data_IF_065906766399
#
_entry.id   IF_065906766399
#
_cell.length_a   1.000
_cell.length_b   1.000
_cell.length_c   1.000
_cell.angle_alpha   90.00
_cell.angle_beta   90.00
_cell.angle_gamma   90.00
#
_symmetry.space_group_name_H-M   'P 1'
#
loop_
_entity.id
_entity.type
_entity.pdbx_description
1 polymer ?
#
# COMPACT_ATOMS: atom_id res chain seq x y z
N UNK A 1 -33.99 -8.14 -3.13
CA UNK A 1 -32.48 -9.45 -3.48
C UNK A 1 -32.14 -9.62 -2.54
N UNK A 2 -31.64 -11.15 -2.15
CA UNK A 2 -31.43 -11.64 -1.09
C UNK A 2 -29.91 -10.83 -0.63
N UNK A 3 -29.68 -11.12 0.27
CA UNK A 3 -28.24 -10.63 0.75
C UNK A 3 -27.44 -11.77 0.35
N UNK A 4 -26.36 -11.76 -0.12
CA UNK A 4 -25.05 -12.93 -1.16
C UNK A 4 -23.66 -12.28 -0.82
N UNK A 5 -23.48 -13.47 -0.02
CA UNK A 5 -21.56 -13.45 0.65
C UNK A 5 -20.72 -14.18 -0.82
N UNK A 6 -19.61 -12.99 -1.26
CA UNK A 6 -18.89 -13.73 -2.17
C UNK A 6 -17.49 -13.95 -1.61
N UNK A 7 -16.52 -14.51 -2.04
CA UNK A 7 -15.09 -14.72 -1.18
C UNK A 7 -13.70 -14.83 -2.24
N UNK A 8 -14.16 -13.26 -3.35
CA UNK A 8 -13.16 -12.96 -4.06
C UNK A 8 -11.72 -13.20 -3.78
N UNK A 9 -11.28 -13.02 -2.77
CA UNK A 9 -9.53 -13.38 -2.51
C UNK A 9 -9.77 -13.90 -0.94
N UNK A 10 -8.96 -14.20 -0.63
CA UNK A 10 -8.91 -14.59 0.54
C UNK A 10 -8.48 -13.58 1.63
N UNK A 11 -8.75 -13.92 2.63
CA UNK A 11 -8.89 -12.93 3.64
C UNK A 11 -9.67 -11.52 3.76
N UNK A 12 -10.63 -11.87 2.82
CA UNK A 12 -11.84 -10.63 2.69
C UNK A 12 -13.51 -11.63 2.04
N UNK A 13 -14.23 -10.53 2.59
CA UNK A 13 -15.66 -10.94 2.27
C UNK A 13 -16.68 -10.02 1.34
N UNK A 14 -17.44 -9.87 0.15
CA UNK A 14 -17.68 -8.94 0.08
C UNK A 14 -19.11 -9.67 -0.11
N UNK A 15 -20.10 -8.59 0.46
CA UNK A 15 -21.40 -8.72 0.16
C UNK A 15 -22.47 -8.11 -0.80
N UNK A 16 -23.42 -8.56 -1.24
CA UNK A 16 -23.97 -7.96 -2.27
C UNK A 16 -25.34 -7.61 -1.66
N UNK A 17 -25.75 -6.53 -2.04
CA UNK A 17 -27.25 -5.83 -1.39
C UNK A 17 -27.82 -4.85 -2.19
N UNK A 18 -29.36 -4.71 -2.14
CA UNK A 18 -29.73 -3.69 -2.84
C UNK A 18 -29.38 -2.87 -2.63
N UNK A 19 -28.52 -1.97 -1.96
CA UNK A 19 -28.06 -0.86 -1.65
C UNK A 19 -26.36 -0.45 -2.20
N UNK A 20 -26.29 -1.64 -2.74
CA UNK A 20 -24.75 -1.84 -3.11
C UNK A 20 -23.83 -3.44 -2.43
N UNK A 21 -22.62 -2.75 -2.24
CA UNK A 21 -21.66 -3.69 -2.21
C UNK A 21 -20.89 -2.88 -0.86
N UNK A 22 -20.84 -4.38 0.42
CA UNK A 22 -20.08 -4.03 1.62
C UNK A 22 -18.82 -4.78 1.22
N UNK A 23 -18.07 -4.45 1.47
CA UNK A 23 -15.97 -5.61 1.33
C UNK A 23 -15.77 -5.34 3.04
N UNK A 24 -15.47 -6.59 3.65
CA UNK A 24 -14.72 -6.82 4.33
C UNK A 24 -13.65 -7.57 4.54
N UNK A 25 -12.79 -6.82 5.23
CA UNK A 25 -11.12 -7.16 5.23
C UNK A 25 -10.38 -6.49 3.86
N UNK A 26 -9.29 -6.62 3.90
CA UNK A 26 -8.55 -5.49 2.88
C UNK A 26 -7.37 -6.00 2.72
N UNK A 27 -7.15 -7.44 2.02
CA UNK A 27 -5.70 -7.94 2.43
C UNK A 27 -5.22 -7.27 0.95
N UNK A 28 -3.85 -7.57 0.80
CA UNK A 28 -2.90 -7.34 -0.24
C UNK A 28 -3.41 -7.68 -1.79
N UNK A 29 -3.32 -6.76 -2.45
CA UNK A 29 -4.16 -7.37 -3.87
C UNK A 29 -5.75 -7.41 -3.84
N UNK A 30 -6.35 -7.10 -2.64
CA UNK A 30 -7.85 -6.89 -2.24
C UNK A 30 -8.93 -6.11 -3.69
N UNK A 31 -7.88 -4.80 -3.53
CA UNK A 31 -8.55 -4.42 -4.90
C UNK A 31 -8.60 -5.32 -6.00
N UNK A 32 -6.96 -5.41 -6.47
CA UNK A 32 -7.43 -6.02 -7.71
C UNK A 32 -8.59 -7.79 -7.98
N UNK A 33 -8.71 -8.21 -6.84
CA UNK A 33 -9.41 -9.32 -6.78
C UNK A 33 -10.90 -8.79 -6.93
N UNK A 34 -11.34 -7.83 -5.85
CA UNK A 34 -12.71 -6.99 -5.85
C UNK A 34 -13.15 -6.21 -7.18
N UNK A 35 -12.14 -5.89 -8.01
CA UNK A 35 -12.27 -5.56 -9.17
C UNK A 35 -12.76 -6.04 -10.24
N UNK A 36 -12.03 -7.23 -10.61
CA UNK A 36 -11.91 -8.30 -11.47
C UNK A 36 -13.37 -9.07 -11.21
N UNK A 37 -13.40 -9.90 -9.77
CA UNK A 37 -14.73 -10.13 -9.80
C UNK A 37 -16.05 -9.37 -9.92
N UNK A 38 -16.08 -8.05 -9.55
CA UNK A 38 -17.39 -7.36 -10.30
C UNK A 38 -17.57 -7.16 -11.16
N UNK A 39 -16.79 -6.69 -11.75
CA UNK A 39 -16.64 -6.93 -13.90
C UNK A 39 -17.47 -7.84 -13.98
N UNK A 40 -16.79 -9.56 -13.65
CA UNK A 40 -17.04 -10.59 -14.31
C UNK A 40 -18.41 -10.85 -13.79
N UNK A 41 -19.32 -10.17 -12.47
CA UNK A 41 -19.99 -10.48 -12.45
C UNK A 41 -21.38 -8.97 -12.35
N UNK A 42 -20.62 -7.91 -12.89
CA UNK A 42 -22.00 -7.00 -13.13
C UNK A 42 -22.43 -6.36 -11.90
N UNK A 43 -21.40 -6.63 -10.77
CA UNK A 43 -21.55 -5.56 -8.99
C UNK A 43 -20.76 -4.70 -9.14
N UNK A 44 -21.61 -3.08 -8.86
CA UNK A 44 -20.65 -2.22 -8.65
C UNK A 44 -19.46 -2.16 -7.36
N UNK A 45 -18.04 -1.39 -7.42
CA UNK A 45 -17.40 -1.68 -6.68
C UNK A 45 -17.92 -1.26 -5.33
N UNK A 46 -17.37 -1.34 -3.89
CA UNK A 46 -17.76 -0.90 -2.61
C UNK A 46 -17.96 0.27 -2.80
N UNK A 47 -18.35 0.76 -1.90
CA UNK A 47 -18.61 2.11 -0.65
C UNK A 47 -18.34 2.14 0.17
N UNK A 48 -18.47 1.06 0.82
CA UNK A 48 -18.50 0.44 2.40
C UNK A 48 -17.14 -0.75 2.20
N UNK A 49 -15.88 -0.23 3.09
CA UNK A 49 -15.08 -0.87 3.19
C UNK A 49 -15.25 -0.96 4.70
N UNK A 50 -14.54 -2.41 5.77
CA UNK A 50 -14.70 -2.80 7.16
C UNK A 50 -13.00 -3.76 7.32
N UNK A 51 -13.08 -2.87 8.09
CA UNK A 51 -12.07 -3.54 8.79
C UNK A 51 -12.22 -4.92 9.40
N UNK A 52 -11.41 -6.04 9.52
CA UNK A 52 -11.81 -6.80 10.19
C UNK A 52 -10.81 -6.67 11.88
N UNK A 53 -11.59 -7.35 12.90
CA UNK A 53 -11.41 -7.35 13.92
C UNK A 53 -9.73 -7.60 14.63
N UNK A 54 -9.10 -7.66 13.50
CA UNK A 54 -7.01 -8.19 13.95
C UNK A 54 -6.65 -7.16 12.66
N UNK A 55 -5.45 -6.94 12.72
CA UNK A 55 -4.74 -5.94 11.56
C UNK A 55 -3.97 -7.49 10.67
N UNK A 56 -4.83 -8.90 10.78
CA UNK A 56 -3.56 -9.72 10.49
C UNK A 56 -5.05 -11.18 10.62
N UNK A 57 -5.48 -11.18 9.31
CA UNK A 57 -5.89 -12.41 9.13
C UNK A 57 -5.74 -13.49 8.33
N UNK A 58 -5.54 -14.83 8.73
CA UNK A 58 -5.03 -15.98 8.55
C UNK A 58 -3.24 -15.40 8.30
N UNK A 59 -2.78 -14.37 8.90
CA UNK A 59 -1.08 -14.11 8.34
C UNK A 59 -0.92 -13.31 7.37
N UNK A 60 -2.35 -12.49 7.02
CA UNK A 60 -2.40 -11.45 5.67
C UNK A 60 -2.38 -10.42 6.45
N UNK A 61 -1.51 -9.97 6.37
CA UNK A 61 -1.90 -7.89 6.97
C UNK A 61 -2.96 -7.69 6.11
N UNK A 62 -4.08 -7.28 7.35
CA UNK A 62 -4.89 -6.00 6.67
C UNK A 62 -4.45 -4.86 6.22
N UNK A 63 -4.73 -3.58 5.35
CA UNK A 63 -4.24 -2.26 4.75
C UNK A 63 -5.19 -1.29 4.68
N UNK A 64 -4.70 -0.29 4.81
CA UNK A 64 -5.46 0.99 4.38
C UNK A 64 -5.65 1.14 2.98
N UNK A 65 -7.84 1.17 2.79
CA UNK A 65 -7.87 0.92 1.77
C UNK A 65 -7.84 1.88 0.34
N UNK A 66 -6.35 1.95 0.37
CA UNK A 66 -6.16 3.40 -0.42
C UNK A 66 -6.57 3.25 -2.34
N UNK A 67 -6.35 1.98 -2.80
CA UNK A 67 -6.85 1.67 -4.18
C UNK A 67 -8.13 1.65 -4.27
N UNK A 68 -9.19 1.80 -3.44
CA UNK A 68 -10.33 1.92 -3.27
C UNK A 68 -10.74 2.86 -3.31
N UNK A 69 -10.08 4.21 -2.61
CA UNK A 69 -10.45 5.64 -2.64
C UNK A 69 -9.96 5.97 -3.60
N UNK A 70 -8.38 5.65 -4.50
CA UNK A 70 -8.26 5.90 -5.86
C UNK A 70 -9.15 5.72 -6.93
N UNK A 71 -9.86 4.68 -6.53
CA UNK A 71 -11.08 3.90 -7.46
C UNK A 71 -11.91 5.30 -7.86
N UNK A 72 -12.55 4.95 -6.25
CA UNK A 72 -13.62 6.40 -6.48
C UNK A 72 -13.50 7.43 -6.61
N UNK A 73 -12.43 8.13 -6.20
CA UNK A 73 -12.21 9.37 -6.76
C UNK A 73 -11.59 9.57 -7.83
N UNK A 74 -11.03 8.45 -8.51
CA UNK A 74 -10.52 9.04 -9.87
C UNK A 74 -11.27 8.10 -11.08
N UNK A 75 -11.28 6.76 -11.01
CA UNK A 75 -11.95 5.92 -11.89
C UNK A 75 -13.41 6.54 -11.97
N UNK A 76 -14.38 6.08 -11.17
CA UNK A 76 -15.49 6.64 -10.74
C UNK A 76 -16.29 8.15 -10.68
N UNK A 77 -15.13 8.92 -10.94
CA UNK A 77 -14.90 10.07 -11.06
C UNK A 77 -15.52 11.05 -9.34
N UNK A 78 -15.53 10.77 -8.59
CA UNK A 78 -15.78 11.60 -7.60
C UNK A 78 -15.15 12.40 -6.74
N UNK A 79 -13.92 13.04 -7.25
CA UNK A 79 -13.00 14.05 -7.64
C UNK A 79 -13.26 15.05 -8.44
N UNK A 80 -14.07 15.03 -9.32
CA UNK A 80 -14.25 15.89 -10.68
C UNK A 80 -15.85 16.07 -10.70
N UNK A 81 -16.79 15.16 -10.82
CA UNK A 81 -18.53 14.76 -11.31
C UNK A 81 -19.12 15.31 -10.14
N UNK A 82 -19.28 17.07 -10.39
CA UNK A 82 -20.36 17.80 -9.68
C UNK A 82 -21.59 17.00 -8.26
N UNK A 83 -22.30 15.33 -9.35
CA UNK A 83 -23.26 14.88 -8.64
C UNK A 83 -22.43 14.04 -7.64
N UNK A 84 -21.56 13.62 -7.60
CA UNK A 84 -20.66 12.76 -6.60
C UNK A 84 -20.37 13.47 -5.92
N UNK A 85 -20.05 14.97 -5.48
CA UNK A 85 -19.24 16.02 -4.75
C UNK A 85 -19.85 15.07 -3.23
N UNK A 86 -21.01 15.11 -3.03
CA UNK A 86 -20.93 14.72 -1.68
C UNK A 86 -21.27 13.26 -1.24
N UNK A 87 -20.95 12.32 -2.27
CA UNK A 87 -20.59 11.28 -1.95
C UNK A 87 -19.27 10.75 -1.04
N UNK A 88 -18.85 9.85 -0.53
CA UNK A 88 -17.84 9.87 0.52
C UNK A 88 -17.90 8.08 0.56
N UNK A 89 -16.56 7.53 0.50
CA UNK A 89 -16.13 6.08 0.72
C UNK A 89 -16.38 5.86 2.90
N UNK A 90 -17.06 5.11 2.92
CA UNK A 90 -17.23 4.99 4.61
C UNK A 90 -16.12 3.95 4.87
N UNK A 91 -15.37 3.94 5.75
CA UNK A 91 -14.61 3.05 6.10
C UNK A 91 -15.01 2.38 7.85
N UNK A 92 -15.54 1.74 8.15
CA UNK A 92 -15.95 0.63 9.49
C UNK A 92 -14.64 0.46 10.45
N UNK A 93 -14.17 1.00 11.12
CA UNK A 93 -13.06 0.81 11.64
C UNK A 93 -13.23 0.08 13.03
N UNK A 94 -11.71 -0.25 13.98
CA UNK A 94 -11.60 -0.25 15.02
C UNK A 94 -12.19 0.72 15.88
N UNK A 95 -13.51 0.41 17.19
CA UNK A 95 -13.29 1.91 17.99
C UNK A 95 -12.07 2.68 18.15
N UNK A 96 -11.75 4.05 18.22
CA UNK A 96 -10.29 4.85 18.54
C UNK A 96 -9.48 4.43 17.32
N UNK A 97 -9.47 3.91 16.21
CA UNK A 97 -9.07 4.09 14.80
C UNK A 97 -9.04 5.01 14.22
N UNK A 98 -10.44 5.61 14.04
CA UNK A 98 -10.69 6.41 12.74
C UNK A 98 -9.77 7.45 12.81
N UNK A 99 -9.41 8.14 13.37
CA UNK A 99 -8.04 9.47 12.80
C UNK A 99 -7.00 8.55 12.64
N UNK A 100 -6.87 7.88 12.70
CA UNK A 100 -5.35 7.41 12.43
C UNK A 100 -5.74 5.97 10.99
N UNK A 101 -6.31 5.87 10.46
CA UNK A 101 -7.00 5.31 9.37
C UNK A 101 -7.12 6.55 8.72
N UNK A 102 -8.16 7.15 9.12
CA UNK A 102 -7.84 8.63 7.83
C UNK A 102 -6.47 9.48 7.76
N UNK A 103 -6.26 9.45 8.88
CA UNK A 103 -4.29 10.34 8.49
C UNK A 103 -3.73 9.33 7.43
N UNK A 104 -3.69 8.06 7.62
CA UNK A 104 -3.11 6.94 6.91
C UNK A 104 -3.36 6.75 5.81
N UNK A 105 -4.42 7.29 5.28
CA UNK A 105 -5.32 7.79 3.60
C UNK A 105 -4.84 9.17 2.93
N UNK A 106 -4.72 10.04 4.32
CA UNK A 106 -3.71 11.54 4.06
C UNK A 106 -3.12 11.32 3.25
N UNK A 107 -1.91 10.77 4.28
CA UNK A 107 -0.68 10.51 3.78
C UNK A 107 -0.28 9.54 2.60
N UNK A 108 -1.22 8.63 2.10
CA UNK A 108 -0.86 8.43 1.10
C UNK A 108 -1.88 9.21 -0.55
N UNK A 109 -2.74 10.00 -0.03
CA UNK A 109 -3.14 11.09 -1.27
C UNK A 109 -1.87 12.22 -1.07
N UNK A 110 -1.84 12.42 0.18
CA UNK A 110 -0.78 13.99 -0.11
C UNK A 110 0.50 14.29 0.17
N UNK A 111 0.88 12.49 1.18
CA UNK A 111 1.99 13.17 1.93
C UNK A 111 2.22 13.77 3.65
N UNK A 112 3.51 14.10 4.04
CA UNK A 112 3.22 14.77 5.01
C UNK A 112 3.41 15.75 4.26
N UNK A 113 2.21 16.82 5.70
CA UNK A 113 2.40 18.37 4.92
C UNK A 113 3.83 19.16 5.23
N UNK A 114 4.17 20.15 4.62
CA UNK A 114 5.31 20.73 5.17
C UNK A 114 5.71 21.49 6.82
N UNK A 115 4.72 21.56 7.56
CA UNK A 115 5.16 21.42 8.99
C UNK A 115 5.08 20.36 9.07
N UNK A 116 4.80 18.82 9.19
CA UNK A 116 5.09 17.97 9.50
C UNK A 116 6.57 17.39 8.96
N UNK A 117 6.95 17.62 7.98
CA UNK A 117 8.44 17.63 7.43
C UNK A 117 9.22 18.73 7.68
N UNK A 118 9.06 20.06 8.12
CA UNK A 118 9.61 20.85 9.03
C UNK A 118 10.40 20.17 10.61
N UNK A 119 9.18 19.48 11.46
CA UNK A 119 9.19 19.09 12.14
C UNK A 119 10.21 17.06 12.21
N UNK A 120 10.83 16.60 10.79
CA UNK A 120 11.25 15.40 10.89
C UNK A 120 12.72 16.33 10.76
N UNK A 121 12.67 17.30 10.30
CA UNK A 121 14.21 17.78 10.30
C UNK A 121 14.78 17.91 12.02
N UNK A 122 16.31 17.28 11.78
CA UNK A 122 17.10 16.82 12.89
C UNK A 122 18.80 16.33 12.17
N UNK A 123 19.38 16.45 13.29
CA UNK A 123 20.72 15.83 12.95
C UNK A 123 20.87 14.61 12.89
N UNK A 124 21.42 14.01 11.57
CA UNK A 124 21.39 12.43 10.63
C UNK A 124 20.05 12.32 9.94
N UNK A 125 18.94 12.84 9.80
CA UNK A 125 18.18 12.64 8.72
C UNK A 125 18.43 12.90 7.50
N UNK A 126 18.62 13.86 7.16
CA UNK A 126 19.06 14.44 6.02
C UNK A 126 18.48 15.39 4.99
N UNK A 127 17.48 15.73 5.51
CA UNK A 127 16.51 16.28 5.34
C UNK A 127 16.55 18.20 5.03
N UNK A 128 16.93 18.74 4.30
CA UNK A 128 16.94 19.94 4.12
C UNK A 128 15.85 20.72 3.87
N UNK A 129 16.04 22.11 4.13
CA UNK A 129 15.04 23.26 3.84
C UNK A 129 14.86 22.99 1.80
N UNK A 130 15.10 22.69 1.38
CA UNK A 130 15.26 22.54 -0.10
C UNK A 130 14.50 21.39 -0.14
N UNK A 131 14.82 20.17 0.46
CA UNK A 131 13.98 18.78 0.32
C UNK A 131 12.47 18.94 0.85
N UNK A 132 12.25 19.62 1.78
CA UNK A 132 10.92 20.13 2.44
C UNK A 132 10.26 21.06 1.32
N UNK A 133 10.73 22.16 1.01
CA UNK A 133 10.35 23.12 -0.35
C UNK A 133 10.00 22.25 -1.76
N UNK A 134 10.66 21.23 -2.37
CA UNK A 134 10.75 20.56 -3.27
C UNK A 134 9.21 19.50 -3.25
N UNK A 135 9.62 18.85 -2.26
CA UNK A 135 8.27 17.63 -1.80
C UNK A 135 7.09 18.41 -1.51
N UNK A 136 6.94 19.36 -0.46
CA UNK A 136 5.64 20.19 -0.41
C UNK A 136 5.32 20.96 -1.54
N UNK A 137 6.17 21.34 -2.45
CA UNK A 137 5.29 22.06 -3.89
C UNK A 137 4.84 21.14 -4.82
N UNK A 138 5.45 19.83 -4.83
CA UNK A 138 4.93 19.02 -5.73
C UNK A 138 3.60 18.47 -5.12
N UNK A 139 3.73 18.00 -3.74
CA UNK A 139 2.26 17.66 -3.44
C UNK A 139 1.15 18.50 -3.80
N UNK A 140 1.16 20.14 -3.03
CA UNK A 140 0.66 20.92 -3.15
C UNK A 140 0.01 21.33 -4.50
N UNK A 141 0.82 21.27 -5.51
CA UNK A 141 0.30 21.19 -6.72
C UNK A 141 -0.29 20.17 -7.11
N UNK A 142 -0.63 18.97 -6.50
CA UNK A 142 -0.65 17.44 -6.88
C UNK A 142 -2.01 17.70 -6.66
N UNK A 143 -2.16 18.27 -5.54
CA UNK A 143 -3.93 18.10 -4.08
C UNK A 143 -5.04 18.24 -4.64
N UNK A 144 -5.44 17.42 -4.74
CA UNK A 144 -6.93 17.17 -4.71
C UNK A 144 -7.74 17.92 -4.27
N UNK A 145 -8.74 18.64 -5.00
CA UNK A 145 -9.11 20.05 -3.94
C UNK A 145 -10.79 19.92 -4.75
N UNK A 146 -11.75 19.19 -3.93
CA UNK A 146 -12.84 18.52 -3.83
C UNK A 146 -14.04 19.59 -3.58
N UNK A 147 -15.12 19.67 -4.38
CA UNK A 147 -16.09 20.85 -4.04
C UNK A 147 -16.19 22.12 -3.45
N UNK A 148 -14.88 22.49 -3.82
CA UNK A 148 -14.45 24.00 -3.26
C UNK A 148 -14.06 24.00 -1.33
N UNK A 149 -14.34 22.59 -0.84
CA UNK A 149 -13.58 22.46 -0.02
C UNK A 149 -12.12 22.79 0.52
N UNK A 150 -11.35 22.66 1.54
CA UNK A 150 -10.15 22.64 1.83
C UNK A 150 -9.41 21.57 1.77
N UNK A 151 -9.65 20.73 0.76
CA UNK A 151 -9.82 19.53 0.48
C UNK A 151 -8.90 18.14 1.49
N UNK A 152 -9.54 18.40 2.82
CA UNK A 152 -8.99 17.74 3.27
C UNK A 152 -9.77 15.87 3.28
N UNK A 153 -8.62 14.52 3.96
CA UNK A 153 -9.01 13.27 3.89
C UNK A 153 -11.22 13.16 3.95
N UNK A 154 -11.36 13.67 5.34
CA UNK A 154 -13.02 14.02 5.65
C UNK A 154 -13.92 14.45 4.74
N UNK A 155 -13.90 15.02 3.44
CA UNK A 155 -14.02 15.26 2.81
C UNK A 155 -14.71 14.13 1.72
N UNK A 156 -13.87 12.92 1.71
CA UNK A 156 -13.55 12.28 0.41
C UNK A 156 -14.07 10.86 1.35
N UNK A 157 -13.84 10.64 2.59
CA UNK A 157 -14.30 9.24 3.98
C UNK A 157 -14.80 9.89 4.97
N UNK A 158 -15.47 8.88 5.21
CA UNK A 158 -16.57 8.73 6.61
C UNK A 158 -15.63 7.50 6.96
N UNK A 159 -14.90 7.83 8.08
CA UNK A 159 -14.91 6.72 9.45
C UNK A 159 -16.05 6.58 10.26
N UNK A 160 -16.27 5.12 10.89
CA UNK A 160 -17.29 4.64 11.33
C UNK A 160 -16.67 3.59 12.46
N UNK A 161 -16.90 4.07 13.44
CA UNK A 161 -16.15 3.13 14.71
C UNK A 161 -17.07 1.95 14.81
N UNK A 162 -17.11 0.89 15.44
CA UNK A 162 -17.72 -0.12 15.56
C UNK A 162 -18.66 -0.17 16.86
N UNK A 163 -19.63 -0.27 16.93
CA UNK A 163 -19.93 -0.28 18.69
C UNK A 163 -20.55 -1.61 18.89
N UNK A 164 -19.96 -2.30 19.75
CA UNK A 164 -20.27 -3.65 20.89
C UNK A 164 -20.09 -4.76 19.44
N UNK A 165 -19.02 -4.87 18.85
CA UNK A 165 -18.59 -5.19 17.43
C UNK A 165 -19.77 -5.28 16.42
N UNK A 166 -20.73 -4.20 16.29
CA UNK A 166 -22.06 -4.01 15.28
C UNK A 166 -21.53 -2.60 14.67
N UNK A 167 -21.82 -2.34 13.43
CA UNK A 167 -21.84 -1.01 12.63
C UNK A 167 -23.15 -0.84 11.86
N UNK A 168 -23.72 0.41 11.60
CA UNK A 168 -24.88 0.72 10.98
C UNK A 168 -24.61 1.08 9.59
N UNK A 169 -25.00 0.92 8.42
CA UNK A 169 -24.49 1.00 7.17
C UNK A 169 -25.87 1.66 6.93
N UNK A 170 -25.63 2.28 5.64
CA UNK A 170 -26.66 3.08 4.64
C UNK A 170 -27.59 3.40 5.30
N UNK A 171 -27.26 4.51 6.13
CA UNK A 171 -28.34 5.47 6.91
C UNK A 171 -29.06 4.88 8.08
N UNK A 172 -28.38 3.63 8.40
CA UNK A 172 -29.26 2.29 9.58
C UNK A 172 -30.18 1.13 8.27
N UNK A 173 -29.96 1.25 7.38
CA UNK A 173 -30.61 0.43 6.71
C UNK A 173 -30.44 -1.15 6.65
N UNK A 174 -28.61 -1.23 7.10
CA UNK A 174 -28.15 -2.07 7.46
C UNK A 174 -27.25 -2.52 8.46
N UNK A 175 -27.16 -3.93 9.71
CA UNK A 175 -25.76 -3.68 10.16
C UNK A 175 -25.03 -4.88 10.01
N UNK A 176 -23.84 -4.40 9.91
CA UNK A 176 -22.54 -5.42 9.65
C UNK A 176 -22.54 -5.80 11.16
N UNK A 177 -22.28 -6.88 12.19
CA UNK A 177 -21.59 -7.27 12.89
C UNK A 177 -20.51 -8.39 12.67
N UNK A 178 -19.68 -8.02 13.27
CA UNK A 178 -18.22 -9.07 13.91
C UNK A 178 -18.61 -10.25 14.51
N UNK A 179 -18.89 -11.77 14.43
CA UNK A 179 -19.16 -12.31 15.36
C UNK A 179 -17.69 -13.06 15.87
N UNK A 180 -17.14 -13.13 15.23
CA UNK A 180 -15.69 -13.64 15.65
C UNK A 180 -14.23 -12.58 15.33
N UNK A 181 -13.46 -12.97 15.60
CA UNK A 181 -12.12 -12.67 14.96
C UNK A 181 -12.12 -12.95 13.11
N UNK A 182 -12.63 -14.18 12.32
CA UNK A 182 -12.90 -14.28 11.01
C UNK A 182 -14.06 -14.47 10.55
N UNK A 183 -15.46 -14.07 11.38
CA UNK A 183 -16.50 -14.42 10.90
C UNK A 183 -17.68 -13.38 11.03
N UNK A 184 -18.26 -12.74 9.98
CA UNK A 184 -18.81 -11.39 9.77
C UNK A 184 -20.28 -12.11 9.38
N UNK A 185 -21.48 -11.10 9.31
CA UNK A 185 -23.02 -11.07 9.05
C UNK A 185 -23.36 -9.79 8.86
N UNK A 186 -23.60 -9.40 7.80
CA UNK A 186 -24.60 -8.61 7.17
C UNK A 186 -26.19 -8.76 7.07
N UNK A 187 -26.78 -8.14 8.34
CA UNK A 187 -28.39 -8.22 7.94
C UNK A 187 -28.85 -6.61 7.43
N UNK A 188 -30.12 -7.07 7.08
CA UNK A 188 -30.79 -5.65 6.18
C UNK A 188 -32.34 -6.26 6.08
N UNK A 189 -33.16 -4.75 4.98
CA UNK A 189 -34.04 -5.51 4.69
C UNK A 189 -34.98 -6.86 4.14
N UNK A 190 -33.53 -6.91 2.95
CA UNK A 190 -33.25 -8.10 2.23
C UNK A 190 -33.02 -9.18 2.58
N UNK A 191 -32.88 -8.97 4.20
CA UNK A 191 -31.96 -10.63 4.99
C UNK A 191 -31.08 -10.34 5.73
N UNK A 192 -30.13 -11.84 5.41
CA UNK A 192 -28.93 -11.88 6.23
C UNK A 192 -27.88 -12.59 5.76
N UNK A 193 -26.38 -12.24 5.65
CA UNK A 193 -25.49 -13.12 5.39
C UNK A 193 -24.71 -13.72 6.41
N UNK A 194 -23.94 -14.54 6.47
CA UNK A 194 -22.81 -15.10 7.70
C UNK A 194 -21.87 -15.37 6.20
N UNK A 195 -20.72 -15.07 6.59
CA UNK A 195 -19.26 -15.69 5.82
C UNK A 195 -17.77 -15.48 6.90
N UNK A 196 -17.15 -15.94 6.36
CA UNK A 196 -15.75 -16.51 6.52
C UNK A 196 -14.61 -15.88 6.31
N UNK A 197 -14.03 -14.97 7.41
CA UNK A 197 -12.65 -14.08 6.41
C UNK A 197 -11.45 -15.58 6.45
N UNK A 198 -11.82 -16.36 7.02
CA UNK A 198 -10.65 -17.42 6.53
C UNK A 198 -10.84 -17.78 5.27
N UNK A 199 -9.15 -18.53 4.82
CA UNK A 199 -8.72 -19.36 3.45
C UNK A 199 -9.03 -19.95 3.69
N UNK A 200 -10.86 -20.72 3.08
CA UNK A 200 -10.74 -22.02 3.23
C UNK A 200 -10.70 -22.82 1.75
N UNK A 201 -10.37 -22.31 0.45
CA UNK A 201 -9.59 -22.18 -0.50
C UNK A 201 -8.95 -21.49 -2.08
N UNK A 202 -7.34 -21.27 -1.48
CA UNK A 202 -6.89 -20.36 -2.09
C UNK A 202 -6.96 -20.65 -3.39
N UNK A 203 -7.82 -20.81 -4.54
CA UNK A 203 -7.79 -20.74 -5.55
C UNK A 203 -7.76 -19.08 -6.17
N UNK A 204 -6.76 -18.70 -6.41
CA UNK A 204 -6.54 -17.30 -6.49
C UNK A 204 -6.87 -16.92 -8.09
N UNK A 205 -8.80 -15.97 -8.42
CA UNK A 205 -8.75 -16.05 -9.60
C UNK A 205 -7.94 -15.09 -10.26
N UNK A 206 -7.17 -14.10 -9.75
CA UNK A 206 -6.57 -13.50 -10.88
C UNK A 206 -4.67 -13.37 -9.99
N UNK A 207 -3.86 -12.66 -11.05
CA UNK A 207 -2.29 -12.21 -10.82
C UNK A 207 -1.84 -14.10 -9.99
N UNK A 208 -2.16 -14.77 -10.94
CA UNK A 208 -0.87 -15.74 -10.93
C UNK A 208 0.57 -15.32 -10.79
N UNK A 209 1.07 -16.31 -9.54
CA UNK A 209 1.88 -16.14 -9.53
C UNK A 209 2.98 -16.50 -11.05
N UNK A 210 4.11 -15.99 -11.47
CA UNK A 210 4.48 -16.66 -12.85
C UNK A 210 5.35 -17.45 -12.87
N UNK A 211 5.37 -18.68 -13.41
CA UNK A 211 5.72 -19.62 -13.54
C UNK A 211 7.40 -19.57 -12.98
N UNK A 212 7.47 -20.98 -12.16
CA UNK A 212 9.09 -20.85 -11.44
C UNK A 212 9.75 -20.69 -13.06
N UNK A 213 11.24 -19.54 -12.70
CA UNK A 213 11.71 -19.49 -13.79
C UNK A 213 13.34 -20.70 -13.61
N UNK A 214 14.08 -20.70 -14.14
CA UNK A 214 15.76 -20.69 -14.08
C UNK A 214 15.87 -19.47 -13.45
N UNK A 215 16.59 -20.87 -11.52
CA UNK A 215 17.08 -19.45 -10.54
C UNK A 215 18.16 -18.54 -11.50
N UNK A 216 18.06 -17.45 -11.30
CA UNK A 216 18.91 -16.24 -12.19
C UNK A 216 19.98 -15.77 -10.41
N UNK A 217 20.79 -16.63 -9.98
CA UNK A 217 21.34 -16.56 -8.84
C UNK A 217 21.80 -15.42 -8.95
N UNK A 218 22.54 -14.91 -7.44
CA UNK A 218 23.23 -13.51 -7.40
C UNK A 218 23.78 -12.95 -8.29
N UNK A 219 23.70 -12.10 -9.27
CA UNK A 219 24.51 -11.36 -10.45
C UNK A 219 25.57 -10.04 -9.70
N UNK A 220 26.86 -10.32 -10.23
CA UNK A 220 27.58 -9.40 -9.75
C UNK A 220 26.95 -7.40 -10.04
N UNK A 221 26.27 -7.48 -11.21
CA UNK A 221 25.87 -6.30 -11.13
C UNK A 221 24.31 -6.67 -12.03
N UNK A 222 22.90 -5.98 -11.92
CA UNK A 222 21.86 -6.40 -12.85
C UNK A 222 20.98 -6.03 -12.34
N UNK A 223 19.72 -5.93 -13.02
CA UNK A 223 18.44 -6.06 -12.35
C UNK A 223 17.62 -6.84 -12.61
N UNK A 224 16.25 -7.88 -11.45
CA UNK A 224 15.39 -8.54 -11.57
C UNK A 224 14.45 -8.19 -11.38
N UNK A 225 13.42 -8.35 -12.20
CA UNK A 225 11.99 -7.59 -12.28
C UNK A 225 11.27 -8.86 -11.49
N UNK A 226 10.41 -8.64 -10.00
CA UNK A 226 8.93 -8.89 -9.68
C UNK A 226 8.03 -8.84 -10.46
N UNK A 227 7.38 -7.93 -11.14
CA UNK A 227 6.67 -7.25 -11.54
C UNK A 227 6.77 -5.95 -12.22
N UNK A 228 5.90 -5.73 -13.18
CA UNK A 228 5.93 -5.03 -14.44
C UNK A 228 4.45 -4.40 -14.94
N UNK A 229 3.25 -4.55 -13.71
CA UNK A 229 2.10 -3.89 -13.80
C UNK A 229 1.46 -3.37 -13.10
N UNK A 230 0.85 -2.13 -13.23
CA UNK A 230 0.06 -1.20 -12.30
C UNK A 230 -0.16 -1.97 -11.02
N UNK A 231 -0.55 -0.94 -10.01
CA UNK A 231 -1.13 -1.50 -9.22
C UNK A 231 -2.92 -2.20 -9.66
N UNK A 232 -3.54 -1.15 -10.11
CA UNK A 232 -4.93 -1.52 -10.83
C UNK A 232 -4.66 -2.42 -11.73
N UNK A 233 -4.15 -2.80 -12.22
CA UNK A 233 -3.90 -3.82 -13.19
C UNK A 233 -3.69 -5.08 -12.49
N UNK A 234 -5.28 -6.15 -13.01
CA UNK A 234 -5.21 -7.52 -12.34
C UNK A 234 -4.34 -8.43 -12.98
N UNK A 235 -3.87 -8.35 -13.85
CA UNK A 235 -3.23 -9.28 -14.67
C UNK A 235 -2.04 -9.93 -14.94
N UNK A 236 -1.46 -9.37 -13.94
CA UNK A 236 -0.10 -9.85 -13.84
C UNK A 236 0.57 -9.06 -12.55
N UNK A 237 1.77 -9.37 -11.71
CA UNK A 237 2.58 -9.19 -10.31
C UNK A 237 2.85 -7.34 -10.65
N UNK A 238 2.49 -6.72 -9.78
CA UNK A 238 2.73 -5.20 -9.25
C UNK A 238 3.88 -4.53 -9.86
N UNK A 239 4.75 -3.90 -10.24
CA UNK A 239 5.97 -3.33 -10.44
C UNK A 239 6.72 -3.46 -9.39
N UNK A 240 8.06 -3.89 -9.32
CA UNK A 240 8.81 -3.94 -8.45
C UNK A 240 10.45 -4.59 -8.34
N UNK A 241 11.59 -4.27 -8.28
CA UNK A 241 12.52 -4.70 -8.62
C UNK A 241 13.79 -5.27 -7.70
N UNK A 242 14.52 -6.19 -8.10
CA UNK A 242 15.79 -6.94 -6.82
C UNK A 242 16.53 -6.67 -7.65
N UNK A 243 17.56 -5.35 -7.24
CA UNK A 243 18.71 -5.02 -7.60
C UNK A 243 20.05 -5.38 -6.92
N UNK A 244 20.94 -6.56 -8.14
CA UNK A 244 22.03 -7.18 -7.71
C UNK A 244 23.35 -6.52 -7.76
N UNK A 245 24.06 -5.98 -6.54
CA UNK A 245 25.20 -5.31 -6.44
C UNK A 245 25.72 -5.56 -5.88
N UNK A 246 27.23 -6.47 -6.25
CA UNK A 246 28.41 -7.24 -5.69
C UNK A 246 27.97 -8.76 -5.31
N UNK A 247 26.87 -8.94 -5.70
CA UNK A 247 26.54 -10.47 -5.95
C UNK A 247 25.31 -10.20 -4.50
N UNK A 248 24.71 -8.81 -4.42
CA UNK A 248 23.91 -8.91 -2.92
C UNK A 248 23.01 -7.86 -3.31
N UNK A 249 21.32 -8.77 -3.24
CA UNK A 249 19.93 -7.83 -3.64
C UNK A 249 19.56 -6.72 -2.64
N UNK A 250 19.74 -6.10 -3.50
CA UNK A 250 18.48 -4.90 -2.78
C UNK A 250 17.43 -4.60 -3.61
N UNK A 251 16.19 -5.32 -2.88
CA UNK A 251 14.92 -4.83 -2.68
C UNK A 251 14.71 -3.46 -3.23
N UNK A 252 14.31 -3.02 -3.84
CA UNK A 252 13.37 -1.98 -4.41
C UNK A 252 12.32 -2.29 -4.12
N UNK A 253 11.22 -1.58 -3.38
CA UNK A 253 10.22 -1.50 -2.94
C UNK A 253 9.89 -3.05 -2.70
N UNK A 254 8.69 -3.07 -1.96
CA UNK A 254 8.00 -4.50 -1.80
C UNK A 254 6.43 -4.78 -2.21
N UNK A 255 6.24 -5.01 -3.84
CA UNK A 255 5.04 -4.67 -3.92
C UNK A 255 4.48 -5.89 -3.36
N UNK A 256 3.10 -6.20 -4.12
CA UNK A 256 2.04 -7.89 -3.42
C UNK A 256 2.50 -8.96 -3.96
N UNK A 257 2.89 -9.40 -2.99
CA UNK A 257 2.99 -10.72 -3.05
C UNK A 257 4.85 -10.73 -3.49
N UNK A 258 5.80 -10.19 -3.00
CA UNK A 258 7.08 -9.80 -3.40
C UNK A 258 7.70 -11.24 -2.65
N UNK A 259 7.17 -11.54 -1.72
CA UNK A 259 7.95 -12.54 -1.38
C UNK A 259 7.82 -13.98 -1.86
N UNK A 260 6.52 -14.14 -2.26
CA UNK A 260 6.40 -15.61 -3.63
C UNK A 260 6.28 -15.04 -4.38
N UNK A 261 7.06 -13.86 -5.50
CA UNK A 261 7.94 -14.18 -6.66
C UNK A 261 9.03 -14.24 -6.25
N UNK A 262 9.92 -13.31 -5.31
CA UNK A 262 11.48 -14.13 -5.23
C UNK A 262 11.62 -15.56 -5.30
N UNK A 263 10.20 -16.24 -4.41
CA UNK A 263 10.55 -17.54 -4.09
C UNK A 263 10.47 -18.33 -5.42
N UNK A 264 9.53 -17.75 -6.26
CA UNK A 264 9.51 -18.64 -7.42
C UNK A 264 10.42 -18.28 -8.23
N UNK A 265 11.50 -17.64 -8.49
CA UNK A 265 12.39 -16.90 -9.04
C UNK A 265 13.95 -17.57 -9.00
N UNK A 266 13.60 -18.46 -7.11
CA UNK A 266 14.38 -18.99 -7.19
C UNK A 266 15.73 -17.88 -5.65
N UNK A 267 15.31 -16.90 -5.68
CA UNK A 267 16.10 -15.94 -4.49
C UNK A 267 15.64 -16.16 -3.20
N UNK A 268 16.11 -16.49 -2.15
CA UNK A 268 16.43 -16.54 -0.68
C UNK A 268 16.65 -15.04 -0.03
N UNK A 269 15.96 -15.23 0.99
CA UNK A 269 16.13 -14.11 2.15
C UNK A 269 17.59 -13.80 2.44
N UNK A 270 18.15 -15.11 2.73
CA UNK A 270 19.45 -14.85 3.13
C UNK A 270 20.49 -14.13 1.54
N UNK A 271 19.89 -13.93 0.19
CA UNK A 271 20.45 -13.31 -0.45
C UNK A 271 19.63 -11.34 -0.77
N UNK A 272 18.77 -11.12 0.19
CA UNK A 272 19.02 -9.79 0.20
C UNK A 272 19.25 -9.25 1.29
N UNK A 273 20.43 -8.39 1.16
CA UNK A 273 20.90 -7.50 2.07
C UNK A 273 20.32 -6.34 2.61
N UNK A 274 19.41 -5.65 2.07
CA UNK A 274 18.75 -4.05 2.03
C UNK A 274 17.42 -4.39 1.22
N UNK A 275 16.35 -3.37 2.16
CA UNK A 275 14.95 -2.84 1.53
C UNK A 275 15.59 -1.10 0.85
N UNK A 276 14.78 -0.94 -0.39
CA UNK A 276 15.15 0.23 -0.61
C UNK A 276 13.28 1.05 -0.46
N UNK A 277 13.11 1.69 0.34
CA UNK A 277 11.71 2.22 -0.01
C UNK A 277 11.15 3.57 -0.92
N UNK A 278 10.71 3.08 -1.84
CA UNK A 278 10.96 4.66 -3.08
C UNK A 278 9.79 5.49 -2.33
N UNK A 279 8.31 4.43 -1.97
CA UNK A 279 7.24 6.15 -1.44
C UNK A 279 6.01 4.70 -0.48
N UNK A 280 4.93 5.25 -0.34
CA UNK A 280 4.15 4.56 0.86
C UNK A 280 3.05 4.21 0.14
N UNK A 281 2.85 4.41 -1.31
CA UNK A 281 1.74 3.56 -1.82
C UNK A 281 1.54 2.22 -1.84
N UNK A 282 0.63 1.64 -1.59
CA UNK A 282 0.36 0.04 -1.20
C UNK A 282 0.86 -1.09 -2.28
N UNK A 283 0.97 -0.59 -3.46
CA UNK A 283 1.50 -0.97 -4.91
C UNK A 283 3.19 -1.41 -4.65
N UNK A 284 3.69 -0.25 -3.74
CA UNK A 284 4.96 -0.44 -3.71
C UNK A 284 5.43 -0.74 -2.01
N UNK A 285 4.42 -0.81 -0.88
CA UNK A 285 4.86 -1.29 0.53
C UNK A 285 3.90 -2.31 0.72
N UNK A 286 3.14 -2.94 -0.14
CA UNK A 286 2.19 -4.22 0.64
C UNK A 286 2.86 -5.20 1.13
N UNK A 287 3.94 -5.74 0.36
CA UNK A 287 4.84 -7.03 0.96
C UNK A 287 5.71 -6.62 2.46
N UNK A 288 5.88 -5.22 2.53
CA UNK A 288 6.61 -4.43 4.10
C UNK A 288 7.04 -4.99 5.12
N UNK A 289 5.32 -5.56 5.45
CA UNK A 289 4.94 -5.64 6.70
C UNK A 289 5.68 -7.44 6.88
N UNK A 290 5.67 -8.20 5.71
CA UNK A 290 6.02 -9.87 5.55
C UNK A 290 7.25 -9.40 5.60
N UNK A 291 8.07 -8.43 4.55
CA UNK A 291 9.77 -8.31 4.40
C UNK A 291 10.69 -8.10 5.64
N UNK A 292 9.77 -7.37 6.31
CA UNK A 292 10.28 -6.81 7.40
C UNK A 292 10.51 -7.85 8.78
N UNK A 293 9.36 -8.80 8.64
CA UNK A 293 9.05 -9.94 9.68
C UNK A 293 10.19 -10.66 9.59
N UNK A 294 10.18 -10.99 8.28
CA UNK A 294 10.80 -12.48 7.50
C UNK A 294 12.92 -12.08 7.47
N UNK A 295 12.91 -11.00 7.06
CA UNK A 295 14.22 -11.09 7.13
C UNK A 295 15.21 -10.80 8.21
N UNK A 296 14.32 -10.63 9.14
CA UNK A 296 14.65 -10.54 10.69
C UNK A 296 15.66 -8.89 11.18
N UNK A 297 14.83 -7.63 10.86
CA UNK A 297 15.34 -5.90 10.96
C UNK A 297 15.90 -6.06 9.94
N UNK A 298 15.76 -6.31 8.51
CA UNK A 298 16.77 -5.52 7.76
C UNK A 298 16.81 -3.84 7.25
N UNK A 299 17.90 -3.96 6.76
CA UNK A 299 18.71 -2.05 6.67
C UNK A 299 17.73 -1.85 5.52
N UNK A 300 17.37 -0.62 5.71
CA UNK A 300 15.61 -0.08 5.02
C UNK A 300 16.35 1.55 4.73
N UNK A 301 16.63 1.61 3.80
CA UNK A 301 17.34 3.11 2.93
C UNK A 301 15.93 3.73 2.19
N UNK A 302 15.64 4.67 3.11
CA UNK A 302 14.40 6.11 2.35
C UNK A 302 14.62 7.15 3.04
N UNK A 303 14.54 8.23 2.59
CA UNK A 303 14.27 9.66 3.14
C UNK A 303 12.98 9.71 4.90
N UNK A 304 13.26 10.13 5.15
CA UNK A 304 12.86 10.64 6.08
C UNK A 304 11.27 10.78 6.71
N UNK A 305 11.26 11.92 5.44
CA UNK A 305 9.49 11.85 5.32
C UNK A 305 8.57 10.49 4.40
N UNK A 306 9.57 9.74 3.74
CA UNK A 306 9.07 8.54 3.70
C UNK A 306 9.05 7.27 4.43
N UNK A 307 10.08 7.41 5.64
CA UNK A 307 10.06 6.57 6.20
C UNK A 307 9.20 6.82 7.91
N UNK A 308 8.47 8.35 7.82
CA UNK A 308 7.77 8.58 9.04
C UNK A 308 6.42 8.12 8.38
N UNK A 309 5.93 8.24 7.20
CA UNK A 309 4.89 7.55 6.61
C UNK A 309 4.94 5.99 6.96
N UNK A 310 5.51 5.84 6.36
CA UNK A 310 5.52 4.29 6.58
C UNK A 310 5.70 3.41 7.14
N UNK A 311 6.03 4.11 8.39
CA UNK A 311 5.88 3.67 9.86
C UNK A 311 4.27 3.91 10.18
N UNK A 312 3.88 4.93 9.87
CA UNK A 312 2.31 5.50 11.17
C UNK A 312 1.26 4.41 9.77
N UNK A 313 1.89 4.24 8.59
CA UNK A 313 1.21 3.36 7.63
C UNK A 313 0.86 1.75 8.03
N UNK A 314 2.49 1.20 8.47
CA UNK A 314 2.61 0.07 8.82
C UNK A 314 1.80 -0.41 10.51
N UNK A 315 1.86 0.77 11.33
CA UNK A 315 1.35 0.38 12.45
C UNK A 315 0.05 0.46 12.57
N UNK A 316 -0.50 1.25 11.78
CA UNK A 316 -2.24 1.43 11.37
C UNK A 316 -2.51 0.04 10.82
N UNK A 317 -1.67 -0.39 9.72
CA UNK A 317 -2.21 -1.80 9.06
C UNK A 317 -1.86 -3.15 10.38
N UNK A 318 -0.87 -2.70 11.07
CA UNK A 318 -0.64 -3.92 12.25
C UNK A 318 -1.10 -3.99 13.40
N UNK A 319 -2.35 -2.59 13.29
CA UNK A 319 -2.91 -2.26 14.72
C UNK A 319 -1.66 -2.26 15.84
N UNK A 320 -0.33 -1.99 15.87
CA UNK A 320 0.75 -1.97 16.80
C UNK A 320 1.45 -0.26 17.09
N UNK A 321 1.56 -0.08 18.17
CA UNK A 321 2.55 1.14 17.97
C UNK A 321 3.86 1.03 17.24
N UNK A 322 3.94 2.85 16.69
CA UNK A 322 5.02 2.91 15.85
C UNK A 322 6.31 2.36 16.38
N UNK A 323 6.65 2.79 17.57
CA UNK A 323 8.03 2.32 18.38
C UNK A 323 7.95 0.69 17.63
N UNK A 324 7.42 0.05 18.29
CA UNK A 324 7.49 -1.54 17.83
C UNK A 324 7.80 -1.99 16.73
N UNK A 325 7.14 -1.19 15.70
CA UNK A 325 7.35 -1.29 14.00
C UNK A 325 8.28 -1.06 13.47
N UNK A 326 8.83 0.67 14.20
CA UNK A 326 10.35 1.15 13.56
C UNK A 326 11.80 -0.22 14.66
N UNK A 327 10.96 -0.52 15.67
CA UNK A 327 12.39 -2.24 16.00
C UNK A 327 12.17 -2.99 15.32
N UNK A 328 11.60 -2.98 14.05
CA UNK A 328 11.09 -4.65 13.08
C UNK A 328 12.42 -4.11 12.12
N UNK A 329 12.72 -2.91 12.11
CA UNK A 329 13.49 -2.25 10.59
C UNK A 329 14.74 -1.61 11.54
N UNK A 330 15.93 -1.93 10.18
CA UNK A 330 17.13 -0.78 10.56
C UNK A 330 17.26 0.00 9.62
N UNK A 331 16.37 1.70 9.96
CA UNK A 331 16.62 2.48 9.39
C UNK A 331 17.57 3.47 8.85
N UNK A 332 17.75 3.42 7.57
CA UNK A 332 19.46 4.16 7.33
C UNK A 332 19.17 5.20 6.17
N UNK A 333 18.98 6.55 7.28
CA UNK A 333 18.43 7.75 6.60
C UNK A 333 19.54 7.78 4.72
N UNK A 334 18.75 8.79 4.24
CA UNK A 334 19.54 8.83 2.59
C UNK A 334 18.97 10.51 2.28
N UNK A 335 20.02 10.69 1.89
CA UNK A 335 19.64 12.36 1.51
C UNK A 335 19.61 12.26 -0.23
N UNK A 336 18.75 13.24 -0.95
CA UNK A 336 19.21 13.11 -2.39
C UNK A 336 20.01 14.24 -2.81
N UNK A 337 21.03 14.09 -3.24
CA UNK A 337 22.09 14.69 -3.58
C UNK A 337 23.72 14.28 -2.53
N UNK A 338 23.39 12.99 -1.83
CA UNK A 338 24.41 12.72 -0.62
C UNK A 338 24.45 11.24 -1.28
N UNK A 339 25.69 11.13 -1.63
CA UNK A 339 25.61 9.51 -2.35
C UNK A 339 26.07 8.67 -1.16
N UNK A 340 24.83 7.05 -1.33
CA UNK A 340 25.66 5.98 -0.58
C UNK A 340 27.10 5.26 -0.93
N UNK A 341 27.25 5.23 -0.61
CA UNK A 341 28.66 4.31 -0.65
C UNK A 341 28.33 2.64 -0.23
N UNK A 342 28.46 1.85 -1.11
CA UNK A 342 27.87 0.26 -0.69
C UNK A 342 27.97 -1.02 -1.78
N UNK A 343 28.00 -1.95 -1.05
CA UNK A 343 28.34 -3.36 -1.93
C UNK A 343 29.45 -2.86 -3.22
N UNK A 344 30.26 -2.40 -3.57
CA UNK A 344 31.20 -2.03 -4.55
C UNK A 344 30.33 -0.84 -5.55
N UNK A 345 29.49 -0.35 -4.94
CA UNK A 345 28.48 0.38 -5.93
C UNK A 345 28.67 1.88 -5.29
N UNK A 346 28.27 2.70 -6.06
CA UNK A 346 27.64 4.68 -5.60
C UNK A 346 25.71 4.35 -5.62
N UNK A 347 25.25 4.75 -4.93
CA UNK A 347 23.77 4.86 -5.00
C UNK A 347 23.51 6.04 -4.61
N UNK A 348 23.12 6.77 -5.83
CA UNK A 348 22.68 8.41 -5.73
C UNK A 348 21.00 8.40 -5.59
N UNK A 349 20.75 8.99 -4.73
CA UNK A 349 18.88 9.35 -4.74
C UNK A 349 18.58 10.34 -4.90
N UNK A 350 17.44 10.48 -5.41
CA UNK A 350 16.94 11.82 -5.81
C UNK A 350 15.49 11.60 -5.80
N UNK A 351 15.10 12.99 -5.51
CA UNK A 351 13.72 13.26 -5.55
C UNK A 351 12.85 12.89 -6.69
N UNK A 352 11.86 12.88 -7.26
CA UNK A 352 10.39 12.22 -8.34
C UNK A 352 9.46 13.21 -8.33
N UNK A 353 8.88 13.16 -9.26
CA UNK A 353 7.28 14.27 -9.28
C UNK A 353 6.47 13.35 -9.17
N UNK A 354 5.51 13.20 -8.00
CA UNK A 354 4.40 12.44 -7.25
C UNK A 354 3.99 13.11 -5.89
N UNK A 355 2.51 12.31 -6.03
CA UNK A 355 1.87 13.11 -5.41
C UNK A 355 2.07 13.34 -3.75
N UNK A 356 2.71 12.52 -3.54
CA UNK A 356 3.75 12.52 -2.37
C UNK A 356 5.25 12.05 -2.19
N UNK A 357 6.27 12.41 -1.12
CA UNK A 357 7.46 12.18 -0.97
C UNK A 357 7.75 10.63 -1.89
N UNK A 358 8.69 10.76 -3.16
CA UNK A 358 9.33 9.37 -4.06
C UNK A 358 10.52 9.46 -4.15
N UNK A 359 11.03 8.59 -4.29
CA UNK A 359 12.83 8.58 -4.37
C UNK A 359 12.74 8.01 -5.90
N UNK A 360 13.72 8.13 -6.32
CA UNK A 360 14.27 6.86 -7.13
C UNK A 360 16.09 6.88 -6.84
N UNK A 361 16.72 6.20 -7.48
CA UNK A 361 18.09 6.08 -7.51
C UNK A 361 18.85 5.96 -8.86
N UNK A 362 19.91 6.50 -8.84
CA UNK A 362 21.03 6.09 -9.74
C UNK A 362 21.62 5.15 -9.01
N UNK A 363 22.45 4.23 -9.47
CA UNK A 363 23.07 3.28 -9.36
C UNK A 363 24.56 3.09 -10.40
N UNK A 364 25.57 3.27 -9.74
CA UNK A 364 26.91 3.11 -10.99
C UNK A 364 27.89 2.66 -10.07
N UNK A 365 28.18 1.39 -10.62
CA UNK A 365 29.42 0.24 -10.00
C UNK A 365 30.76 0.12 -10.82
N UNK A 366 31.66 -0.05 -10.72
CA UNK A 366 32.85 -0.30 -11.63
C UNK A 366 33.43 -1.63 -11.50
N UNK A 367 33.46 -2.75 -12.29
CA UNK A 367 33.44 -3.96 -12.02
C UNK A 367 34.07 -4.42 -13.18
N UNK A 368 35.58 -4.84 -13.36
CA UNK A 368 36.61 -5.57 -14.04
C UNK A 368 36.96 -4.43 -14.80
N UNK A 369 37.24 -3.19 -14.70
CA UNK A 369 37.32 -1.94 -15.16
C UNK A 369 36.30 -0.99 -16.27
N UNK A 370 34.83 -1.91 -16.47
CA UNK A 370 33.83 -1.42 -17.30
C UNK A 370 33.13 -0.56 -16.05
N UNK A 371 32.43 0.31 -16.64
CA UNK A 371 31.60 1.50 -15.93
C UNK A 371 30.41 0.39 -15.83
N UNK A 372 29.19 0.58 -15.71
CA UNK A 372 27.95 -0.01 -15.17
C UNK A 372 26.98 1.06 -14.32
N UNK A 373 25.98 1.28 -15.09
CA UNK A 373 24.45 2.37 -14.69
C UNK A 373 23.60 1.33 -14.77
N UNK A 374 22.41 1.39 -13.89
CA UNK A 374 21.16 1.48 -13.57
C UNK A 374 20.31 2.78 -13.25
N UNK A 375 19.58 3.27 -13.58
CA UNK A 375 18.35 4.32 -13.42
C UNK A 375 17.23 3.65 -12.82
N UNK A 376 16.40 3.57 -11.51
CA UNK A 376 15.43 3.34 -11.40
C UNK A 376 14.07 4.48 -10.74
N UNK A 377 13.34 4.90 -11.60
CA UNK A 377 12.89 6.13 -11.50
C UNK A 377 12.18 6.21 -9.60
N UNK A 378 11.43 5.27 -9.72
CA UNK A 378 10.29 5.11 -8.52
C UNK A 378 8.85 5.58 -9.65
N UNK A 379 7.79 5.87 -8.86
CA UNK A 379 6.79 6.82 -9.74
C UNK A 379 6.83 8.02 -9.81
N UNK A 380 6.73 8.09 -11.09
CA UNK A 380 6.90 10.02 -11.47
C UNK A 380 5.87 10.16 -12.86
N UNK A 381 5.33 11.46 -13.23
CA UNK A 381 5.28 11.61 -14.15
C UNK A 381 5.47 12.68 -14.67
N UNK A 382 5.24 12.75 -16.14
CA UNK A 382 5.72 13.71 -16.89
C UNK A 382 4.74 14.94 -17.22
N UNK A 383 5.12 15.99 -17.01
CA UNK A 383 4.47 17.77 -17.43
C UNK A 383 4.44 17.75 -19.00
N UNK A 384 4.60 16.78 -19.75
CA UNK A 384 4.29 17.44 -21.15
C UNK A 384 3.10 18.00 -21.36
#
# INVERSE_FOLDING_TARGET
>A
MAIVAHKPWPGMVLFETERGTVLCGVPADAFKATKKFCTENDLPMPVVLAAPKQGLVDSAPQFVPEFFLYDFLFVRGAAFKPELAHEKLQLVVEPGLEDRELNALRLTLYGPSRTEMQSFQGDGTGLSDAHVDFVARVSEHMAIKRGGGDGGIGDMVDALAYSNDAASLFDGAYTLRRLSTYEVELEGPDGSARASLKTENPTPPFNPLPPPSESVGPMRFGMQALGVRGGFDPTGPTTGFLLWVGGRGLLFDGPPKARQVLDSQGVSPSDIDALILSHCHEDHMASFAELVLELNRPRVFTTEPIYRSALQKLSTNLQMPEADVAALMDYHPVSPGEPVQGWGATLDFFYTVHPIPTLGVHVHARIDDEDYRITISGDTIDFD
#
